data_IF_268245803497
#
_entry.id   IF_268245803497
#
_cell.length_a   1.000
_cell.length_b   1.000
_cell.length_c   1.000
_cell.angle_alpha   90.00
_cell.angle_beta   90.00
_cell.angle_gamma   90.00
#
_symmetry.space_group_name_H-M   'P 1'
#
loop_
_entity.id
_entity.type
_entity.pdbx_description
1 polymer ?
#
# COMPACT_ATOMS: atom_id res chain seq x y z
N UNK A 1 -68.48 -3.62 6.15
CA UNK A 1 -67.08 -3.44 6.44
C UNK A 1 -66.85 -1.83 7.32
N UNK A 2 -66.51 -2.40 8.82
CA UNK A 2 -66.53 -1.30 9.57
C UNK A 2 -64.99 -0.24 9.49
N UNK A 3 -65.79 1.46 9.73
CA UNK A 3 -65.07 2.37 9.37
C UNK A 3 -63.71 2.59 9.89
N UNK A 4 -63.41 1.42 11.20
CA UNK A 4 -62.33 1.19 12.25
C UNK A 4 -61.62 0.14 11.16
N UNK A 5 -61.83 -0.59 10.63
CA UNK A 5 -60.95 -1.61 9.94
C UNK A 5 -60.39 -1.53 8.49
N UNK A 6 -60.85 -0.32 7.76
CA UNK A 6 -60.49 0.46 6.59
C UNK A 6 -59.49 1.21 7.06
N UNK A 7 -60.02 2.07 8.31
CA UNK A 7 -58.35 2.98 8.87
C UNK A 7 -57.02 1.76 9.23
N UNK A 8 -57.94 0.97 10.24
CA UNK A 8 -56.28 -0.23 10.38
C UNK A 8 -55.74 -0.93 9.36
N UNK A 9 -56.19 -0.83 8.02
CA UNK A 9 -55.81 -1.46 7.11
C UNK A 9 -55.07 -0.46 6.05
N UNK A 10 -55.90 0.94 6.19
CA UNK A 10 -54.64 1.98 5.71
C UNK A 10 -53.44 1.83 6.18
N UNK A 11 -53.29 2.25 7.83
CA UNK A 11 -52.42 2.45 8.41
C UNK A 11 -51.08 0.87 8.77
N UNK A 12 -51.79 -0.20 8.23
CA UNK A 12 -50.73 -1.13 8.01
C UNK A 12 -50.47 -1.07 6.58
N UNK A 13 -50.71 -0.83 5.63
CA UNK A 13 -50.22 -0.60 4.34
C UNK A 13 -49.20 0.68 4.18
N UNK A 14 -49.07 1.85 4.99
CA UNK A 14 -48.29 2.89 4.91
C UNK A 14 -47.40 3.12 5.58
N UNK A 15 -47.72 2.31 6.65
CA UNK A 15 -46.30 0.92 7.30
C UNK A 15 -45.66 0.07 7.07
N UNK A 16 -46.21 -0.34 6.09
CA UNK A 16 -45.53 -1.53 5.00
C UNK A 16 -44.57 -0.50 4.43
N UNK A 17 -45.18 0.61 3.28
CA UNK A 17 -44.57 1.47 2.61
C UNK A 17 -43.35 2.28 3.36
N UNK A 18 -43.35 2.41 4.19
CA UNK A 18 -42.63 3.06 5.36
C UNK A 18 -41.37 1.91 5.74
N UNK A 19 -41.76 1.26 6.02
CA UNK A 19 -40.79 0.11 6.00
C UNK A 19 -39.86 -0.36 5.08
N UNK A 20 -40.61 -0.60 3.82
CA UNK A 20 -39.91 -0.41 2.58
C UNK A 20 -38.89 0.46 2.21
N UNK A 21 -39.52 1.37 2.60
CA UNK A 21 -38.19 2.96 2.18
C UNK A 21 -37.03 3.08 2.98
N UNK A 22 -37.43 2.45 4.15
CA UNK A 22 -36.58 2.52 5.17
C UNK A 22 -35.29 1.26 5.14
N UNK A 23 -36.09 0.36 4.21
CA UNK A 23 -35.40 -1.25 4.08
C UNK A 23 -34.13 -0.30 2.88
N UNK A 24 -34.97 0.27 1.71
CA UNK A 24 -34.27 0.46 0.52
C UNK A 24 -33.22 1.44 0.98
N UNK A 25 -33.81 2.61 1.70
CA UNK A 25 -32.47 3.40 2.20
C UNK A 25 -31.40 3.27 2.82
N UNK A 26 -31.57 1.86 3.45
CA UNK A 26 -30.55 1.01 4.29
C UNK A 26 -29.96 0.21 3.83
N UNK A 27 -30.51 -0.13 2.55
CA UNK A 27 -29.64 -1.24 1.52
C UNK A 27 -28.81 -0.20 0.46
N UNK A 28 -29.22 0.58 0.03
CA UNK A 28 -29.03 1.97 -0.68
C UNK A 28 -27.54 2.53 0.26
N UNK A 29 -28.01 2.88 1.11
CA UNK A 29 -26.47 3.71 2.03
C UNK A 29 -25.46 2.74 2.51
N UNK A 30 -26.35 1.29 3.05
CA UNK A 30 -25.28 0.94 3.68
C UNK A 30 -24.38 -0.38 2.56
N UNK A 31 -25.10 -0.97 1.10
CA UNK A 31 -24.69 -1.43 0.60
C UNK A 31 -23.94 -0.40 -0.79
N UNK A 32 -24.37 0.70 -1.07
CA UNK A 32 -23.82 1.45 -2.07
C UNK A 32 -22.61 2.23 -1.41
N UNK A 33 -23.05 3.06 -0.10
CA UNK A 33 -21.85 3.63 0.28
C UNK A 33 -21.16 3.03 1.18
N UNK A 34 -21.36 1.54 1.84
CA UNK A 34 -20.32 0.63 2.64
C UNK A 34 -19.91 -0.30 1.93
N UNK A 35 -20.36 -0.82 0.95
CA UNK A 35 -19.83 -2.16 0.67
C UNK A 35 -18.57 -2.04 -0.60
N UNK A 36 -18.72 -0.63 -1.06
CA UNK A 36 -17.25 -0.06 -1.52
C UNK A 36 -16.50 0.74 -1.45
N UNK A 37 -15.34 0.57 0.25
CA UNK A 37 -14.73 0.94 0.41
C UNK A 37 -14.28 2.13 -0.09
N UNK A 38 -13.50 1.15 -0.90
CA UNK A 38 -12.57 1.91 -2.19
C UNK A 38 -11.94 0.96 -3.48
N UNK A 39 -12.86 1.73 -4.57
CA UNK A 39 -13.20 0.72 -5.62
C UNK A 39 -11.68 0.90 -6.65
N UNK A 40 -10.80 1.50 -5.89
CA UNK A 40 -9.38 1.33 -6.50
C UNK A 40 -8.54 1.29 -5.27
N UNK A 41 -6.79 0.82 -6.17
CA UNK A 41 -5.89 0.63 -4.60
C UNK A 41 -5.54 2.07 -4.69
N UNK A 42 -5.42 2.97 -5.49
CA UNK A 42 -4.79 4.58 -5.44
C UNK A 42 -6.29 4.71 -3.97
N UNK A 43 -7.64 4.59 -4.03
CA UNK A 43 -8.88 5.25 -3.07
C UNK A 43 -8.21 4.63 -1.63
N UNK A 44 -7.88 3.39 -1.61
CA UNK A 44 -7.53 2.54 -0.88
C UNK A 44 -6.10 3.20 -0.01
N UNK A 45 -5.23 4.08 -0.41
CA UNK A 45 -4.57 4.91 0.02
C UNK A 45 -4.71 6.42 0.40
N UNK A 46 -6.06 6.90 -0.18
CA UNK A 46 -6.06 8.48 -0.18
C UNK A 46 -6.32 8.55 1.41
N UNK A 47 -6.58 7.96 1.87
CA UNK A 47 -7.29 8.13 3.41
C UNK A 47 -5.40 8.27 4.28
N UNK A 48 -4.08 7.87 3.43
CA UNK A 48 -3.44 7.89 4.44
C UNK A 48 -2.18 9.03 3.86
N UNK A 49 -1.58 9.63 4.88
CA UNK A 49 -0.48 10.68 5.42
C UNK A 49 0.15 10.84 4.03
N UNK A 50 0.49 11.39 3.19
CA UNK A 50 1.48 11.29 2.13
C UNK A 50 1.01 11.41 0.53
N UNK A 51 1.86 11.08 -0.47
CA UNK A 51 1.73 11.51 -1.24
C UNK A 51 2.06 9.99 -2.27
N UNK A 52 0.75 9.47 -2.82
CA UNK A 52 1.37 8.28 -3.76
C UNK A 52 2.30 8.13 -4.56
N UNK A 53 3.56 8.18 -4.67
CA UNK A 53 4.14 7.97 -5.18
C UNK A 53 5.04 6.77 -6.48
N UNK A 54 4.76 5.62 -6.24
CA UNK A 54 4.57 4.71 -7.01
C UNK A 54 3.32 4.00 -6.76
N UNK A 55 2.88 3.02 -7.61
CA UNK A 55 2.14 1.94 -8.18
C UNK A 55 2.64 0.98 -8.38
N UNK A 56 2.70 -0.50 -7.80
CA UNK A 56 3.52 -1.84 -8.88
C UNK A 56 2.41 -2.73 -8.94
N UNK A 57 1.57 -3.63 -9.85
CA UNK A 57 0.56 -4.51 -9.85
C UNK A 57 1.61 -5.54 -9.61
N UNK A 58 1.64 -6.24 -8.74
CA UNK A 58 2.54 -7.53 -8.49
C UNK A 58 1.77 -9.00 -8.49
N UNK A 59 0.02 -8.76 -8.25
CA UNK A 59 -0.65 -9.60 -8.97
C UNK A 59 -2.64 -9.24 -9.70
N UNK A 60 -2.91 -10.12 -10.08
CA UNK A 60 -4.17 -9.75 -10.14
C UNK A 60 -4.86 -9.74 -8.89
N UNK A 61 -5.14 -8.12 -8.49
CA UNK A 61 -6.18 -7.67 -6.99
C UNK A 61 -4.73 -7.34 -6.31
N UNK A 62 -3.60 -6.92 -6.38
CA UNK A 62 -2.58 -7.24 -5.74
C UNK A 62 -1.57 -5.62 -6.03
N UNK A 63 -1.98 -4.85 -5.18
CA UNK A 63 -0.60 -3.56 -5.67
C UNK A 63 0.64 -3.90 -4.71
N UNK A 64 1.89 -3.14 -5.21
CA UNK A 64 2.65 -2.87 -3.91
C UNK A 64 2.66 -0.98 -4.27
N UNK A 65 2.50 -0.40 -3.34
CA UNK A 65 2.62 1.19 -3.22
C UNK A 65 2.96 1.67 -2.32
N UNK A 66 4.23 3.02 -2.85
CA UNK A 66 5.04 3.80 -2.24
C UNK A 66 4.64 4.66 -1.96
N UNK A 67 4.23 5.31 -1.11
CA UNK A 67 3.76 6.90 -0.10
C UNK A 67 4.82 7.52 0.50
N UNK A 68 5.30 8.77 -0.21
CA UNK A 68 6.28 9.58 -0.08
C UNK A 68 5.49 10.34 1.22
N UNK A 69 6.32 10.38 2.93
CA UNK A 69 5.72 11.07 3.77
C UNK A 69 6.69 12.18 3.64
N UNK A 70 6.28 13.35 4.85
CA UNK A 70 7.25 14.07 5.48
C UNK A 70 8.21 13.86 6.01
N UNK A 71 8.30 13.01 7.00
CA UNK A 71 9.60 12.46 7.56
C UNK A 71 9.94 10.56 6.95
N UNK A 72 9.57 10.65 5.77
CA UNK A 72 10.06 8.87 5.33
C UNK A 72 9.30 8.61 4.16
N UNK A 73 9.01 7.18 4.63
CA UNK A 73 7.99 6.91 3.24
C UNK A 73 7.19 5.76 4.17
N UNK A 74 6.41 5.61 3.13
CA UNK A 74 5.30 4.33 3.55
C UNK A 74 5.16 3.43 2.43
N UNK A 75 5.41 2.00 2.64
CA UNK A 75 5.34 1.16 1.79
C UNK A 75 4.27 -0.01 2.03
N UNK A 76 3.10 -0.01 1.00
CA UNK A 76 1.88 -0.48 1.67
C UNK A 76 1.73 -1.80 0.94
N UNK A 77 0.76 -2.71 1.06
CA UNK A 77 0.56 -4.00 0.32
C UNK A 77 -0.88 -3.44 0.02
N UNK A 78 -1.58 -3.62 -1.09
CA UNK A 78 -2.79 -3.41 -1.21
C UNK A 78 -3.38 -4.55 -2.11
N UNK A 79 -4.17 -5.36 -1.30
CA UNK A 79 -5.08 -6.48 -1.94
C UNK A 79 -6.93 -6.02 -2.28
N UNK A 80 -7.03 -6.40 -3.63
CA UNK A 80 -8.54 -6.35 -3.83
C UNK A 80 -9.35 -7.76 -2.73
N UNK A 81 -9.86 -7.11 -1.70
CA UNK A 81 -11.41 -8.17 -1.03
C UNK A 81 -12.53 -7.72 -1.75
N UNK A 82 -13.03 -8.60 -1.00
CA UNK A 82 -14.69 -8.65 -1.27
C UNK A 82 -15.67 -7.22 -1.13
N UNK A 83 -15.07 -6.54 -0.23
CA UNK A 83 -15.94 -5.18 0.14
C UNK A 83 -14.90 -4.05 -0.91
N UNK A 84 -14.19 -3.74 -1.90
CA UNK A 84 -13.09 -3.29 -2.28
C UNK A 84 -11.57 -3.46 -2.04
N UNK A 85 -10.85 -2.89 -2.22
CA UNK A 85 -9.31 -2.50 -1.84
C UNK A 85 -8.94 -1.92 -0.60
N UNK A 86 -7.99 -2.83 -0.04
CA UNK A 86 -7.81 -2.03 1.31
C UNK A 86 -6.28 -2.32 1.32
N UNK A 87 -5.65 -1.61 2.73
CA UNK A 87 -4.28 -1.69 2.66
C UNK A 87 -4.33 -3.02 3.54
N UNK A 88 -2.99 -4.16 3.16
CA UNK A 88 -2.86 -5.36 3.88
C UNK A 88 -2.31 -5.20 4.94
N UNK A 89 -1.06 -4.78 4.73
CA UNK A 89 0.36 -4.72 5.45
C UNK A 89 1.14 -3.28 4.97
N UNK A 90 1.71 -3.11 5.96
CA UNK A 90 2.35 -2.09 6.09
C UNK A 90 3.95 -1.42 6.76
N UNK A 91 4.39 -0.97 6.36
CA UNK A 91 6.16 -0.84 6.97
C UNK A 91 6.23 0.76 6.06
N UNK A 92 6.39 1.47 7.79
CA UNK A 92 7.18 2.89 7.55
C UNK A 92 8.66 3.17 7.93
N UNK A 93 9.29 3.53 6.59
CA UNK A 93 10.53 3.95 6.57
C UNK A 93 10.84 5.05 6.79
N UNK A 94 11.64 5.95 8.51
CA UNK A 94 11.94 6.73 8.46
C UNK A 94 13.54 7.33 7.60
N UNK A 95 13.46 8.94 7.44
CA UNK A 95 14.42 9.60 6.86
C UNK A 95 15.88 9.04 7.65
N UNK A 96 17.00 8.70 7.36
CA UNK A 96 18.04 8.39 7.68
C UNK A 96 18.54 9.36 8.81
N UNK A 97 19.30 9.85 10.24
CA UNK A 97 19.14 10.78 10.88
C UNK A 97 20.84 10.83 10.97
N UNK A 98 21.45 9.82 11.33
CA UNK A 98 22.79 9.63 11.54
C UNK A 98 23.60 8.90 10.68
N UNK A 99 22.79 7.69 10.35
CA UNK A 99 23.97 7.14 8.96
C UNK A 99 23.01 7.48 7.85
N UNK A 100 23.89 8.02 6.34
CA UNK A 100 23.26 8.18 5.75
C UNK A 100 23.07 6.88 4.87
N UNK A 101 23.21 5.77 5.47
CA UNK A 101 22.38 4.95 4.84
C UNK A 101 21.93 3.82 5.13
N UNK A 102 21.25 3.07 5.33
CA UNK A 102 19.86 2.19 5.89
C UNK A 102 19.27 1.71 5.51
N UNK A 103 19.80 0.05 4.66
CA UNK A 103 19.42 -1.33 4.51
C UNK A 103 18.16 -1.73 5.23
N UNK A 104 17.50 -2.38 4.68
CA UNK A 104 16.48 -3.40 5.42
C UNK A 104 16.09 -4.64 4.52
N UNK A 105 15.76 -5.70 4.84
CA UNK A 105 15.07 -6.55 4.29
C UNK A 105 13.53 -6.91 5.48
N UNK A 106 12.74 -6.60 4.48
CA UNK A 106 11.26 -6.58 4.84
C UNK A 106 10.35 -7.38 4.21
N UNK A 107 9.32 -7.95 5.23
CA UNK A 107 8.18 -8.78 4.37
C UNK A 107 6.86 -8.06 4.00
N UNK A 108 6.40 -7.93 3.35
CA UNK A 108 5.26 -7.55 3.46
C UNK A 108 4.17 -8.41 2.96
N UNK A 109 3.19 -8.44 3.78
CA UNK A 109 1.71 -10.11 3.48
C UNK A 109 0.63 -8.96 2.70
N UNK A 110 0.74 -9.79 1.63
CA UNK A 110 -1.06 -9.69 1.11
C UNK A 110 -2.28 -10.07 1.27
N UNK A 111 -3.74 -10.12 0.91
CA UNK A 111 -4.17 -10.74 1.42
C UNK A 111 -4.12 -12.46 1.26
N UNK A 112 -4.53 -13.17 2.66
CA UNK A 112 -4.13 -14.73 2.26
C UNK A 112 -2.83 -15.14 2.94
N UNK A 113 -1.92 -16.05 2.09
CA UNK A 113 -0.83 -16.93 2.66
C UNK A 113 0.21 -15.98 1.49
N UNK A 114 0.39 -14.76 0.79
CA UNK A 114 0.94 -14.29 -0.56
C UNK A 114 2.23 -13.41 0.34
N UNK A 115 3.68 -13.62 0.42
CA UNK A 115 4.61 -12.83 0.59
C UNK A 115 5.11 -12.33 -0.24
N UNK A 116 5.51 -10.71 -0.23
CA UNK A 116 6.87 -9.78 -0.74
C UNK A 116 8.33 -9.52 0.07
N UNK A 117 9.10 -10.42 -0.20
CA UNK A 117 10.49 -10.10 0.03
C UNK A 117 10.51 -8.25 -0.33
N UNK A 118 11.09 -8.05 0.11
CA UNK A 118 11.34 -6.22 0.10
C UNK A 118 13.06 -6.41 0.55
N UNK A 119 13.75 -5.65 -0.32
CA UNK A 119 15.00 -4.95 0.03
C UNK A 119 14.63 -3.39 0.10
N UNK A 120 14.94 -2.24 1.11
CA UNK A 120 14.81 -1.03 1.14
C UNK A 120 15.68 -0.67 1.66
N UNK A 121 16.43 0.67 0.56
CA UNK A 121 17.52 0.96 0.78
C UNK A 121 17.52 2.88 1.41
N UNK A 122 17.07 3.56 2.34
CA UNK A 122 17.48 4.99 2.63
C UNK A 122 18.46 5.51 2.62
N UNK A 123 18.71 6.73 1.49
CA UNK A 123 19.92 7.42 1.92
C UNK A 123 19.56 8.89 1.93
N UNK A 124 20.46 9.83 2.55
CA UNK A 124 20.36 11.02 2.41
C UNK A 124 21.61 11.46 2.02
N UNK A 125 22.47 10.99 1.44
CA UNK A 125 23.23 10.94 0.68
C UNK A 125 23.05 11.72 -0.93
N UNK A 126 23.17 13.02 -1.05
CA UNK A 126 22.84 13.38 -2.27
C UNK A 126 23.93 12.87 -3.15
N UNK A 127 25.07 12.73 -3.21
CA UNK A 127 25.94 12.10 -4.07
C UNK A 127 26.02 10.32 -4.82
N UNK A 128 24.93 10.10 -4.07
CA UNK A 128 24.22 8.93 -4.59
C UNK A 128 23.35 8.98 -5.77
N UNK A 129 24.22 8.16 -6.62
CA UNK A 129 23.62 8.24 -7.93
C UNK A 129 22.70 6.78 -8.44
N UNK A 130 23.65 5.94 -8.02
CA UNK A 130 23.31 4.40 -8.67
C UNK A 130 23.42 3.71 -7.01
N UNK A 131 22.76 2.77 -6.79
CA UNK A 131 22.63 1.77 -5.90
C UNK A 131 22.66 0.54 -6.21
N UNK A 132 23.12 -1.09 -5.92
CA UNK A 132 22.85 -2.05 -6.65
C UNK A 132 23.31 -2.77 -5.26
N UNK A 133 22.34 -3.87 -5.67
CA UNK A 133 22.25 -4.94 -4.23
C UNK A 133 22.97 -6.27 -5.14
N UNK A 134 23.98 -7.17 -4.68
CA UNK A 134 24.51 -8.11 -4.97
C UNK A 134 24.64 -9.23 -4.35
N UNK A 135 23.78 -10.61 -4.83
CA UNK A 135 23.70 -11.62 -3.94
C UNK A 135 25.00 -12.57 -3.82
N UNK A 136 24.21 -13.13 -3.20
CA UNK A 136 25.81 -14.24 -2.93
C UNK A 136 26.54 -14.98 -3.97
N UNK A 137 26.03 -14.86 -4.59
CA UNK A 137 26.44 -15.66 -6.49
C UNK A 137 26.97 -14.69 -7.35
N UNK A 138 26.96 -13.17 -6.68
CA UNK A 138 27.82 -12.14 -7.27
C UNK A 138 26.81 -11.80 -8.52
N UNK A 139 25.16 -11.78 -8.33
CA UNK A 139 24.67 -11.55 -9.55
C UNK A 139 23.87 -9.98 -9.11
N UNK A 140 23.67 -9.06 -9.53
CA UNK A 140 23.34 -7.91 -9.55
C UNK A 140 21.71 -7.64 -9.54
N UNK A 141 21.27 -7.37 -8.34
CA UNK A 141 20.17 -7.04 -8.49
C UNK A 141 19.41 -5.61 -8.75
N UNK A 142 18.81 -5.64 -9.74
CA UNK A 142 18.71 -4.10 -10.24
C UNK A 142 17.68 -3.45 -8.85
N UNK A 143 17.69 -1.78 -8.31
CA UNK A 143 16.84 -1.79 -7.43
C UNK A 143 16.47 -0.52 -8.24
N UNK A 144 14.99 -0.69 -8.40
CA UNK A 144 13.99 0.94 -8.01
C UNK A 144 14.09 2.06 -7.47
N UNK A 145 13.90 3.09 -7.84
CA UNK A 145 14.39 4.70 -7.21
C UNK A 145 13.37 5.41 -7.15
N UNK A 146 12.62 6.05 -5.54
CA UNK A 146 11.82 7.09 -5.39
C UNK A 146 12.93 7.76 -4.88
N UNK A 147 12.76 9.44 -6.18
CA UNK A 147 13.55 10.24 -5.24
C UNK A 147 12.38 11.23 -3.89
N UNK A 148 13.02 11.92 -3.26
CA UNK A 148 12.39 12.62 -1.95
C UNK A 148 13.57 13.66 -1.96
N UNK A 149 12.83 14.80 -0.83
CA UNK A 149 13.23 15.86 -0.59
C UNK A 149 14.53 15.88 0.36
N UNK A 150 14.31 14.96 1.33
CA UNK A 150 15.29 14.66 2.55
C UNK A 150 16.27 13.55 2.23
N UNK A 151 15.60 12.27 1.74
CA UNK A 151 16.17 11.41 1.63
C UNK A 151 15.70 10.76 0.02
N UNK A 152 16.55 9.36 -0.40
CA UNK A 152 15.80 8.87 -1.70
C UNK A 152 15.61 7.18 -1.18
N UNK A 153 14.76 6.83 -1.51
CA UNK A 153 14.50 5.30 -1.39
C UNK A 153 15.04 4.36 -2.69
N UNK A 154 15.83 3.35 -1.98
CA UNK A 154 15.93 2.31 -3.84
C UNK A 154 15.12 1.07 -2.88
N UNK A 155 14.56 0.65 -3.95
CA UNK A 155 14.07 -0.78 -3.37
C UNK A 155 13.64 -1.84 -4.60
N UNK A 156 13.55 -3.20 -4.26
CA UNK A 156 13.42 -4.45 -4.83
C UNK A 156 12.92 -4.98 -4.14
N UNK A 157 11.43 -6.20 -4.90
CA UNK A 157 10.98 -7.12 -4.68
C UNK A 157 10.63 -8.42 -5.13
N UNK A 158 10.30 -9.37 -4.51
CA UNK A 158 10.74 -10.69 -4.69
C UNK A 158 9.64 -11.50 -4.17
N UNK A 159 8.74 -12.58 -5.21
CA UNK A 159 7.61 -13.45 -4.24
C UNK A 159 8.81 -14.57 -3.91
N UNK A 160 9.81 -14.77 -3.70
CA UNK A 160 11.18 -15.43 -3.63
C UNK A 160 11.43 -14.28 -2.20
N UNK A 161 12.22 -15.45 -0.78
CA UNK A 161 13.23 -14.85 -0.59
C UNK A 161 14.63 -14.60 -1.13
N UNK A 162 15.05 -13.24 -0.89
CA UNK A 162 16.00 -13.25 -1.42
C UNK A 162 17.32 -14.08 -0.89
N UNK A 163 18.94 -13.88 -1.14
CA UNK A 163 19.58 -15.09 -0.59
C UNK A 163 20.32 -14.30 0.98
N UNK A 164 21.14 -15.16 2.09
CA UNK A 164 20.74 -14.75 2.97
C UNK A 164 22.10 -14.09 3.34
N UNK A 165 22.60 -13.87 2.05
CA UNK A 165 23.35 -12.72 2.31
C UNK A 165 23.50 -11.44 1.09
N UNK A 166 22.78 -10.27 1.31
CA UNK A 166 23.00 -9.69 -0.13
C UNK A 166 24.26 -8.52 0.66
N UNK A 167 24.75 -8.07 -0.46
CA UNK A 167 25.85 -6.81 -0.12
C UNK A 167 25.33 -5.92 -0.84
N UNK A 168 25.37 -4.50 -0.25
CA UNK A 168 24.82 -3.45 -0.89
C UNK A 168 25.87 -2.17 -1.22
N UNK A 169 25.72 -1.83 -2.51
CA UNK A 169 26.63 -0.99 -3.15
C UNK A 169 26.34 0.26 -3.82
N UNK A 170 26.62 1.40 -3.12
CA UNK A 170 26.30 2.85 -3.37
C UNK A 170 27.57 3.50 -3.99
N UNK A 171 27.30 4.24 -5.11
CA UNK A 171 28.01 4.83 -6.73
C UNK A 171 27.44 6.33 -6.87
N UNK A 172 28.46 7.32 -6.72
CA UNK A 172 28.70 8.55 -7.44
C UNK A 172 28.46 8.60 -8.89
N UNK A 173 27.73 9.85 -9.34
CA UNK A 173 27.99 9.78 -10.71
C UNK A 173 28.96 9.54 -11.88
N UNK A 174 30.34 9.56 -11.07
CA UNK A 174 31.26 9.21 -11.52
C UNK A 174 31.49 7.96 -11.56
N UNK A 175 31.03 7.28 -10.78
CA UNK A 175 31.57 5.33 -10.75
C UNK A 175 31.93 5.53 -9.05
N UNK A 176 32.48 6.17 -8.36
CA UNK A 176 33.17 6.15 -7.16
C UNK A 176 32.40 5.62 -6.01
N UNK A 177 32.90 4.37 -5.43
CA UNK A 177 32.27 3.57 -4.39
C UNK A 177 31.99 4.70 -2.91
N UNK A 178 31.19 4.88 -2.81
CA UNK A 178 30.37 6.04 -1.62
C UNK A 178 30.31 5.05 -0.43
N UNK A 179 29.62 4.03 -0.27
CA UNK A 179 29.14 3.16 0.77
C UNK A 179 29.32 1.76 -0.07
N UNK A 180 29.68 0.74 1.05
CA UNK A 180 29.71 -0.39 1.22
C UNK A 180 29.17 -1.51 2.41
N UNK A 181 27.92 -2.50 2.27
CA UNK A 181 27.71 -3.11 3.84
C UNK A 181 26.98 -4.01 3.03
#
# INVERSE_FOLDING_TARGET
>A
MNKSERKKSKIKTYIKGLLTIIFVAIIYNFIWKGYIVNPTASDALKDEDGEVALLTDIAKGEVLAFNQLKNGYQVNSVSKGYLGWAITDMINISHPTTNPFKAREELLQFEGDKQLHLILITTNNKKVYKMVAIDKANNEIELGKIPGEQSSLYYTYSTKPFSDTVTYKAYSKKGELLHRE
#
